data_IF_051041125955
#
_entry.id   IF_051041125955
#
_cell.length_a   1.000
_cell.length_b   1.000
_cell.length_c   1.000
_cell.angle_alpha   90.00
_cell.angle_beta   90.00
_cell.angle_gamma   90.00
#
_symmetry.space_group_name_H-M   'P 1'
#
loop_
_entity.id
_entity.type
_entity.pdbx_description
1 polymer ?
#
# COMPACT_ATOMS: atom_id res chain seq x y z
N UNK A 1 -5.31 -8.41 6.04
CA UNK A 1 -6.35 -8.98 4.90
C UNK A 1 -7.76 -8.54 4.80
N UNK A 2 -8.55 -8.38 3.65
CA UNK A 2 -9.83 -8.43 3.52
C UNK A 2 -10.02 -9.45 2.58
N UNK A 3 -11.22 -10.08 2.67
CA UNK A 3 -11.98 -11.09 2.28
C UNK A 3 -13.52 -10.67 0.74
N UNK A 4 -13.04 -10.50 0.15
CA UNK A 4 -14.03 -10.13 -1.12
C UNK A 4 -15.84 -11.08 -0.96
N UNK A 5 -16.32 -10.42 -0.79
CA UNK A 5 -17.93 -11.09 -0.64
C UNK A 5 -18.55 -11.48 -1.70
N UNK A 6 -18.27 -10.92 -2.99
CA UNK A 6 -19.32 -10.85 -4.11
C UNK A 6 -17.89 -11.33 -5.48
N UNK A 7 -18.97 -11.34 -6.40
CA UNK A 7 -17.77 -11.57 -7.45
C UNK A 7 -17.03 -13.11 -7.97
N UNK A 8 -16.17 -12.86 -9.21
CA UNK A 8 -14.97 -13.66 -9.31
C UNK A 8 -14.01 -14.56 -8.28
N UNK A 9 -14.19 -13.59 -7.32
CA UNK A 9 -13.08 -13.51 -6.40
C UNK A 9 -13.78 -14.14 -5.00
N UNK A 10 -14.83 -13.87 -5.08
CA UNK A 10 -15.65 -14.17 -3.35
C UNK A 10 -15.24 -15.24 -2.85
N UNK A 11 -14.79 -14.85 -1.69
CA UNK A 11 -14.06 -15.90 -0.29
C UNK A 11 -12.80 -15.53 -0.56
N UNK A 12 -11.97 -15.14 -1.43
CA UNK A 12 -10.72 -15.01 -1.60
C UNK A 12 -10.47 -13.68 -0.88
N UNK A 13 -8.99 -13.68 -0.67
CA UNK A 13 -8.42 -12.81 0.74
C UNK A 13 -7.13 -11.71 -0.50
N UNK A 14 -7.74 -10.31 -0.15
CA UNK A 14 -6.45 -9.53 -0.75
C UNK A 14 -6.09 -8.36 0.03
N UNK A 15 -5.19 -7.55 -0.15
CA UNK A 15 -4.82 -6.35 0.25
C UNK A 15 -6.28 -5.40 -0.07
N UNK A 16 -6.83 -4.28 0.64
CA UNK A 16 -7.13 -3.56 0.62
C UNK A 16 -7.07 -2.51 -0.37
N UNK A 17 -7.69 -2.09 -1.23
CA UNK A 17 -7.40 -1.77 -2.76
C UNK A 17 -8.96 -1.00 -3.40
N UNK A 18 -8.13 0.21 -4.00
CA UNK A 18 -9.48 1.03 -4.80
C UNK A 18 -8.74 2.19 -5.38
N UNK A 19 -9.70 2.79 -6.19
CA UNK A 19 -9.06 4.19 -7.45
C UNK A 19 -8.83 4.92 -6.70
N UNK A 20 -7.93 5.91 -7.26
CA UNK A 20 -7.71 7.40 -6.66
C UNK A 20 -9.12 8.30 -7.07
N UNK A 21 -9.46 8.90 -6.42
CA UNK A 21 -10.60 10.07 -6.87
C UNK A 21 -10.00 11.31 -7.66
N UNK A 22 -10.81 11.62 -8.04
CA UNK A 22 -10.46 13.42 -8.77
C UNK A 22 -10.24 14.03 -7.06
N UNK A 23 -8.86 14.65 -6.79
CA UNK A 23 -8.98 15.46 -5.64
C UNK A 23 -8.20 14.73 -4.77
N UNK A 24 -7.87 13.53 -4.74
CA UNK A 24 -7.61 13.11 -3.63
C UNK A 24 -5.83 12.37 -4.31
N UNK A 25 -4.95 12.80 -3.22
CA UNK A 25 -3.59 11.59 -3.46
C UNK A 25 -3.46 10.14 -3.76
N UNK A 26 -2.53 9.65 -3.69
CA UNK A 26 -2.54 8.19 -4.01
C UNK A 26 -2.37 7.61 -2.83
N UNK A 27 -1.58 8.51 -1.76
CA UNK A 27 -1.85 8.33 -0.16
C UNK A 27 -3.24 8.64 0.49
N UNK A 28 -3.49 9.11 -0.25
CA UNK A 28 -4.82 9.71 0.56
C UNK A 28 -5.87 8.38 0.59
N UNK A 29 -6.01 8.10 -1.15
CA UNK A 29 -7.01 7.15 -1.14
C UNK A 29 -6.56 5.53 -0.76
N UNK A 30 -5.40 5.05 -0.75
CA UNK A 30 -4.77 4.04 0.23
C UNK A 30 -5.52 4.02 1.79
N UNK A 31 -5.45 5.55 2.33
CA UNK A 31 -5.67 5.44 3.94
C UNK A 31 -7.54 5.11 3.48
N UNK A 32 -7.92 5.70 2.88
CA UNK A 32 -9.51 5.61 2.55
C UNK A 32 -10.05 4.36 2.16
N UNK A 33 -9.27 3.95 1.20
CA UNK A 33 -9.76 2.20 1.07
C UNK A 33 -9.40 1.45 2.25
N UNK A 34 -8.25 1.45 3.32
CA UNK A 34 -8.15 1.14 4.81
C UNK A 34 -9.09 0.80 5.49
N UNK A 35 -9.41 2.25 5.70
CA UNK A 35 -10.80 2.42 6.30
C UNK A 35 -12.13 1.62 6.04
N UNK A 36 -12.04 2.03 4.62
CA UNK A 36 -13.58 1.60 4.18
C UNK A 36 -13.50 -0.14 4.55
N UNK A 37 -12.76 -1.11 3.64
CA UNK A 37 -12.72 -2.03 3.51
C UNK A 37 -12.04 -2.63 4.72
N UNK A 38 -10.90 -1.90 5.61
CA UNK A 38 -10.41 -2.80 6.45
C UNK A 38 -10.85 -2.49 8.28
N UNK A 39 -11.55 -1.32 7.97
CA UNK A 39 -12.18 -0.64 8.77
C UNK A 39 -10.69 0.14 10.29
N UNK A 40 -9.65 0.50 9.62
CA UNK A 40 -8.02 1.14 10.00
C UNK A 40 -8.42 2.77 9.48
N UNK A 41 -7.65 2.68 10.86
CA UNK A 41 -6.99 4.30 9.91
C UNK A 41 -5.22 4.03 10.20
N UNK A 42 -4.82 5.34 9.43
CA UNK A 42 -2.94 4.82 9.93
C UNK A 42 -2.20 5.99 9.04
N UNK A 43 -0.97 6.01 9.02
CA UNK A 43 -0.21 6.43 8.00
C UNK A 43 0.56 5.72 7.27
N UNK A 44 0.64 6.82 6.11
CA UNK A 44 1.57 5.80 5.19
C UNK A 44 3.23 5.88 5.61
N UNK A 45 3.70 4.99 5.59
CA UNK A 45 5.31 4.65 5.74
C UNK A 45 6.22 4.75 4.69
N UNK A 46 5.97 4.07 3.65
CA UNK A 46 6.51 3.93 2.09
C UNK A 46 6.23 2.97 1.17
N UNK A 47 6.68 2.86 0.03
CA UNK A 47 6.00 2.18 -0.64
C UNK A 47 6.77 0.65 -1.05
N UNK A 48 5.74 -0.06 -1.09
CA UNK A 48 6.26 -1.46 -1.05
C UNK A 48 7.03 -2.01 -2.67
N UNK A 49 5.37 -1.68 -3.21
CA UNK A 49 6.03 -1.81 -4.55
C UNK A 49 4.76 -1.33 -5.67
N UNK A 50 5.14 -1.44 -6.92
CA UNK A 50 4.46 -0.69 -8.04
C UNK A 50 3.91 -2.18 -9.00
N UNK A 51 2.43 -2.07 -9.50
CA UNK A 51 2.95 -2.99 -10.65
C UNK A 51 1.99 -2.19 -11.79
N UNK A 52 2.81 -2.69 -12.81
CA UNK A 52 1.92 -1.64 -14.15
C UNK A 52 1.46 -2.66 -14.85
N UNK A 53 0.16 -2.81 -16.00
CA UNK A 53 -0.94 -3.28 -16.47
C UNK A 53 -1.53 -2.17 -17.23
N UNK A 54 -2.07 -2.99 -18.93
CA UNK A 54 -2.47 -2.10 -19.90
C UNK A 54 -3.94 -3.07 -19.60
N UNK A 55 -5.11 -2.52 -19.69
CA UNK A 55 -6.63 -2.68 -19.18
C UNK A 55 -7.38 -2.22 -20.47
N UNK A 56 -7.93 -3.18 -21.15
CA UNK A 56 -8.88 -2.24 -22.60
C UNK A 56 -8.14 -1.19 -23.03
N UNK A 57 -6.85 -0.97 -23.34
CA UNK A 57 -5.67 0.04 -23.44
C UNK A 57 -5.92 1.29 -23.08
N UNK A 58 -6.30 1.56 -21.52
CA UNK A 58 -5.69 2.04 -20.47
C UNK A 58 -4.33 1.39 -19.76
N UNK A 59 -3.45 1.88 -19.66
CA UNK A 59 -2.83 2.36 -18.63
C UNK A 59 -3.54 1.98 -16.96
N UNK A 60 -2.69 1.08 -16.46
CA UNK A 60 -3.09 1.31 -15.13
C UNK A 60 -1.66 0.70 -14.10
N UNK A 61 -1.58 2.09 -13.20
CA UNK A 61 -0.19 2.10 -11.96
C UNK A 61 -1.10 1.61 -10.53
N UNK A 62 -0.71 0.61 -10.17
CA UNK A 62 -1.07 0.05 -8.92
C UNK A 62 0.03 0.56 -7.89
N UNK A 63 -0.19 0.85 -6.79
CA UNK A 63 0.58 1.48 -5.83
C UNK A 63 0.62 0.83 -4.71
N UNK A 64 1.39 -0.27 -3.87
CA UNK A 64 1.31 -0.84 -2.78
C UNK A 64 1.90 0.19 -1.41
N UNK A 65 1.41 0.53 -0.58
CA UNK A 65 1.83 1.38 0.45
C UNK A 65 2.25 0.11 1.59
N UNK A 66 3.22 0.66 2.65
CA UNK A 66 3.24 0.44 4.04
C UNK A 66 2.65 1.29 5.17
N UNK A 67 1.78 0.88 5.56
CA UNK A 67 1.19 1.85 6.40
C UNK A 67 0.84 1.58 7.92
N UNK A 68 1.01 2.19 8.63
CA UNK A 68 1.38 2.18 10.30
C UNK A 68 -0.22 2.11 10.48
N UNK A 69 -0.97 1.09 11.64
CA UNK A 69 -2.17 1.07 11.33
C UNK A 69 -2.13 2.30 13.14
N UNK A 70 -3.06 3.00 12.94
CA UNK A 70 -3.28 3.56 14.30
C UNK A 70 -4.44 3.69 14.93
N UNK A 71 -4.96 3.45 16.34
CA UNK A 71 -6.24 3.63 16.86
C UNK A 71 -6.85 1.85 16.48
N UNK A 72 -8.14 2.13 17.07
CA UNK A 72 -8.94 1.24 16.87
C UNK A 72 -9.97 0.69 15.76
N UNK A 73 -9.92 -0.81 15.48
CA UNK A 73 -10.77 -1.40 14.53
C UNK A 73 -12.37 -0.88 14.67
N UNK A 74 -12.97 0.32 13.21
CA UNK A 74 -13.76 0.37 13.23
C UNK A 74 -14.46 -0.41 11.99
N UNK A 75 -15.96 -0.95 12.48
CA UNK A 75 -16.81 -2.21 11.15
C UNK A 75 -16.64 -1.49 10.04
N UNK A 76 -16.36 -1.83 8.91
CA UNK A 76 -16.39 -1.70 7.87
C UNK A 76 -17.74 -2.22 7.19
N UNK A 77 -18.42 -1.31 5.89
CA UNK A 77 -20.14 -1.36 6.13
C UNK A 77 -19.96 -1.44 4.40
N UNK A 78 -18.89 -1.57 3.30
CA UNK A 78 -19.24 -1.68 1.91
C UNK A 78 -19.97 -2.13 1.36
N UNK A 79 -20.42 -3.42 1.64
CA UNK A 79 -20.62 -4.41 1.17
C UNK A 79 -19.75 -5.61 0.10
N UNK A 80 -18.69 -4.78 -0.18
CA UNK A 80 -18.17 -5.67 -0.98
C UNK A 80 -16.96 -6.42 -0.52
N UNK A 81 -16.85 -6.21 1.25
CA UNK A 81 -15.80 -7.00 2.01
C UNK A 81 -17.02 -7.73 3.12
N UNK A 82 -16.73 -9.16 3.38
CA UNK A 82 -17.76 -9.71 4.08
C UNK A 82 -16.49 -10.21 5.32
N UNK A 83 -14.99 -9.71 5.42
CA UNK A 83 -14.49 -10.01 6.42
C UNK A 83 -12.92 -9.42 6.34
N UNK A 84 -12.59 -8.98 7.89
CA UNK A 84 -11.01 -8.02 7.68
C UNK A 84 -10.08 -8.98 8.68
N UNK A 85 -8.97 -9.14 8.30
CA UNK A 85 -8.28 -9.98 9.44
C UNK A 85 -7.01 -10.33 9.24
N UNK A 86 -6.83 -9.75 10.50
CA UNK A 86 -4.96 -10.07 10.55
C UNK A 86 -4.37 -11.36 10.13
N UNK A 87 -3.19 -10.91 9.52
CA UNK A 87 -2.35 -12.53 9.53
C UNK A 87 -0.48 -11.96 9.46
N UNK A 88 -0.48 -13.33 10.07
CA UNK A 88 1.57 -13.26 10.21
C UNK A 88 1.78 -13.51 9.18
N UNK A 89 3.33 -13.63 8.65
CA UNK A 89 4.12 -14.35 7.71
C UNK A 89 4.04 -15.34 7.44
N UNK A 90 3.69 -16.32 8.53
CA UNK A 90 3.36 -17.83 8.68
C UNK A 90 2.63 -17.94 8.37
N UNK A 91 1.19 -17.46 8.66
CA UNK A 91 -0.10 -17.75 7.81
C UNK A 91 -0.71 -17.25 6.41
N UNK A 92 0.03 -16.33 5.45
CA UNK A 92 -0.15 -16.52 4.18
C UNK A 92 0.44 -17.32 3.76
N UNK A 93 0.96 -18.68 3.52
CA UNK A 93 1.39 -20.00 2.96
C UNK A 93 -0.12 -20.37 2.92
N UNK A 94 -1.35 -20.52 3.68
CA UNK A 94 -2.23 -21.28 3.79
C UNK A 94 -3.98 -20.19 3.12
N UNK A 95 -3.69 -18.85 2.80
CA UNK A 95 -4.26 -18.21 2.37
C UNK A 95 -5.01 -18.41 0.73
N UNK A 96 -6.03 -18.24 0.93
CA UNK A 96 -6.74 -18.77 -0.45
C UNK A 96 -6.90 -17.09 -1.22
N UNK A 97 -5.73 -16.80 -2.31
CA UNK A 97 -5.47 -15.40 -2.21
C UNK A 97 -6.37 -14.89 -3.82
N UNK A 98 -6.40 -13.81 -3.54
CA UNK A 98 -7.00 -13.18 -5.04
C UNK A 98 -6.08 -13.35 -6.08
N UNK A 99 -4.99 -12.71 -6.28
CA UNK A 99 -4.30 -12.79 -6.68
C UNK A 99 -2.52 -13.16 -6.34
N UNK A 100 -1.75 -14.06 -7.30
CA UNK A 100 -0.03 -14.11 -6.39
C UNK A 100 0.38 -12.92 -6.29
N UNK A 101 0.24 -11.83 -7.11
CA UNK A 101 0.64 -10.68 -7.54
C UNK A 101 0.50 -10.06 -5.16
N UNK A 102 -0.96 -10.07 -5.25
CA UNK A 102 -1.26 -9.66 -3.92
C UNK A 102 -0.58 -10.43 -2.80
N UNK A 103 -0.15 -11.80 -2.81
CA UNK A 103 0.86 -12.45 -2.05
C UNK A 103 2.26 -12.33 -1.89
N UNK A 104 2.83 -11.72 -2.84
CA UNK A 104 3.68 -11.49 -3.14
C UNK A 104 4.40 -9.69 -2.35
N UNK A 105 3.23 -9.67 -2.78
CA UNK A 105 3.88 -7.40 -2.13
C UNK A 105 3.42 -7.97 -0.72
N UNK A 106 2.37 -8.68 -0.23
CA UNK A 106 2.31 -8.86 1.29
C UNK A 106 3.32 -9.20 2.02
N UNK A 107 3.76 -10.44 1.44
CA UNK A 107 5.14 -10.56 2.09
C UNK A 107 6.34 -9.75 2.03
N UNK A 108 6.64 -9.00 0.56
CA UNK A 108 7.47 -8.36 0.87
C UNK A 108 6.92 -6.97 1.87
N UNK A 109 5.90 -6.53 1.94
CA UNK A 109 5.59 -5.53 3.12
C UNK A 109 6.11 -5.75 4.55
N UNK A 110 5.63 -7.40 4.89
CA UNK A 110 6.50 -8.28 6.10
C UNK A 110 7.77 -7.92 6.31
N UNK A 111 8.90 -8.65 5.26
CA UNK A 111 9.68 -9.21 5.61
C UNK A 111 10.71 -7.57 5.81
N UNK A 112 10.12 -6.15 5.16
CA UNK A 112 10.65 -5.60 4.91
C UNK A 112 11.95 -4.65 4.41
N UNK A 113 12.35 -6.03 3.23
CA UNK A 113 13.14 -5.87 2.28
C UNK A 113 13.70 -4.58 1.85
N UNK A 114 12.86 -4.18 1.13
CA UNK A 114 12.99 -2.59 0.32
C UNK A 114 11.83 -1.90 0.11
N UNK A 115 11.55 -0.89 1.62
CA UNK A 115 10.82 0.17 1.48
C UNK A 115 11.35 1.05 1.01
N UNK A 116 10.65 2.13 0.08
CA UNK A 116 10.90 2.64 -0.99
C UNK A 116 10.33 4.17 -0.07
N UNK A 117 10.87 4.84 0.47
CA UNK A 117 10.60 6.03 2.08
C UNK A 117 10.14 7.37 1.21
N UNK A 118 8.87 7.56 1.66
CA UNK A 118 9.08 9.22 1.17
C UNK A 118 10.07 10.18 2.01
N UNK A 119 10.43 10.55 1.48
CA UNK A 119 11.53 12.03 2.19
C UNK A 119 10.74 13.04 2.13
N UNK A 120 10.59 13.47 3.72
CA UNK A 120 9.87 14.55 3.70
C UNK A 120 11.01 15.55 3.59
N UNK A 121 10.95 17.25 2.88
CA UNK A 121 11.51 18.39 2.60
C UNK A 121 12.31 18.51 1.18
N UNK A 122 12.22 17.32 0.78
CA UNK A 122 12.54 17.35 -1.73
C UNK A 122 11.73 18.07 -1.80
N UNK A 123 10.73 18.87 -1.09
CA UNK A 123 9.37 19.93 -2.22
C UNK A 123 9.35 21.15 -1.20
N UNK A 124 9.42 22.05 -1.92
CA UNK A 124 8.61 23.06 -1.20
C UNK A 124 7.01 23.17 -1.90
N UNK A 125 6.15 22.22 -2.52
CA UNK A 125 5.10 22.69 -2.97
C UNK A 125 3.87 22.79 -2.22
N UNK A 126 3.26 23.50 -2.09
CA UNK A 126 1.94 23.81 -1.19
C UNK A 126 0.57 22.44 -1.48
N UNK A 127 0.94 21.70 -2.56
CA UNK A 127 -0.25 20.37 -2.84
C UNK A 127 0.57 19.39 -2.25
N UNK A 128 -0.76 18.47 -1.80
CA UNK A 128 -0.04 16.48 -1.51
C UNK A 128 1.42 16.77 -2.45
N UNK A 129 2.29 16.43 -2.19
CA UNK A 129 3.58 15.70 -3.17
C UNK A 129 4.66 14.78 -2.22
N UNK A 130 4.66 13.50 -2.83
CA UNK A 130 5.36 12.80 -2.08
C UNK A 130 6.56 12.16 -3.31
N UNK A 131 7.83 12.28 -2.45
CA UNK A 131 8.98 11.71 -3.07
C UNK A 131 9.53 10.17 -2.58
N UNK A 132 9.06 8.72 -3.25
CA UNK A 132 9.88 7.68 -2.70
C UNK A 132 11.34 7.45 -3.35
N UNK A 133 11.89 7.33 -2.11
CA UNK A 133 13.38 7.12 -2.80
C UNK A 133 13.88 5.80 -2.04
N UNK A 134 14.76 4.82 -2.43
CA UNK A 134 15.40 4.38 -1.95
C UNK A 134 16.81 4.98 -0.93
N UNK A 135 16.12 4.62 0.17
CA UNK A 135 17.48 4.96 1.04
C UNK A 135 18.47 3.91 1.20
N UNK A 136 19.68 4.14 0.13
CA UNK A 136 20.82 3.62 0.68
C UNK A 136 21.23 4.62 1.62
N UNK A 137 21.90 3.78 2.74
CA UNK A 137 22.40 4.13 3.63
C UNK A 137 23.04 5.51 3.14
N UNK A 138 23.13 6.97 4.20
CA UNK A 138 23.91 8.07 4.07
C UNK A 138 25.32 7.71 3.76
N UNK A 139 25.86 7.65 2.68
CA UNK A 139 27.78 7.38 2.46
C UNK A 139 27.57 8.16 1.41
N UNK A 140 26.65 9.34 1.14
CA UNK A 140 27.49 10.22 0.17
C UNK A 140 27.50 11.87 0.84
N UNK A 141 28.86 11.70 1.56
CA UNK A 141 28.94 12.72 2.68
C UNK A 141 29.99 13.45 0.70
N UNK A 142 29.17 15.19 0.36
CA UNK A 142 30.24 15.85 -0.44
C UNK A 142 31.80 15.15 -0.03
N UNK A 143 32.28 14.93 -0.87
CA UNK A 143 33.97 14.69 -1.11
C UNK A 143 34.17 16.34 -1.19
N UNK A 144 34.34 16.41 0.49
CA UNK A 144 35.12 17.53 0.85
C UNK A 144 35.90 18.23 -0.07
N UNK A 145 35.55 19.43 -1.37
CA UNK A 145 36.88 19.92 -2.23
C UNK A 145 38.17 19.99 -1.73
N UNK A 146 39.43 19.98 -2.02
CA UNK A 146 40.50 20.20 -1.41
C UNK A 146 40.72 21.17 -2.72
N UNK A 147 41.25 22.27 -2.48
CA UNK A 147 41.60 22.81 -3.29
C UNK A 147 42.64 22.73 -4.84
#
# INVERSE_FOLDING_TARGET
>A
LVQEATGSHQGKWGLPKGHVDPGESPETAALRELKEEAGYTGSVMGLVGVRTALRKDHPAVFLCYDVHVEGDHQPSNTGEISSSQWFSLTELGSVQWVSETMQQLAVDGLTHRIVIRNHSGLTQRQTPYAVYRSSMASSLQPRGGHE
#
